data_IF_015685477201
#
_entry.id   IF_015685477201
#
_cell.length_a   1.000
_cell.length_b   1.000
_cell.length_c   1.000
_cell.angle_alpha   90.00
_cell.angle_beta   90.00
_cell.angle_gamma   90.00
#
_symmetry.space_group_name_H-M   'P 1'
#
loop_
_entity.id
_entity.type
_entity.pdbx_description
1 polymer ?
#
# COMPACT_ATOMS: atom_id res chain seq x y z
N UNK A 1 32.45 29.66 -16.17
CA UNK A 1 31.93 28.87 -16.94
C UNK A 1 30.51 28.44 -16.04
N UNK A 2 29.68 28.65 -15.91
CA UNK A 2 28.57 28.38 -14.65
C UNK A 2 27.97 27.48 -14.86
N UNK A 3 28.26 26.52 -13.48
CA UNK A 3 27.51 25.29 -13.25
C UNK A 3 26.12 25.63 -13.00
N UNK A 4 25.18 25.03 -13.93
CA UNK A 4 24.16 24.82 -14.33
C UNK A 4 23.13 23.86 -13.25
N UNK A 5 22.95 24.39 -12.29
CA UNK A 5 21.82 23.57 -10.92
C UNK A 5 20.70 23.69 -11.53
N UNK A 6 20.89 21.94 -11.75
CA UNK A 6 19.33 21.92 -12.75
C UNK A 6 18.97 21.29 -11.08
N UNK A 7 17.63 22.12 -10.60
CA UNK A 7 16.70 22.00 -9.99
C UNK A 7 15.55 20.84 -11.09
N UNK A 8 15.50 19.68 -10.10
CA UNK A 8 14.69 18.73 -10.70
C UNK A 8 13.03 19.27 -10.36
N UNK A 9 12.30 19.74 -11.32
CA UNK A 9 11.33 19.92 -11.54
C UNK A 9 10.03 18.98 -11.22
N UNK A 10 9.97 18.87 -9.74
CA UNK A 10 9.18 18.30 -9.38
C UNK A 10 7.49 18.68 -9.08
N UNK A 11 7.38 19.91 -9.67
CA UNK A 11 6.19 20.85 -9.46
C UNK A 11 5.27 21.11 -10.09
N UNK A 12 4.93 20.37 -10.87
CA UNK A 12 4.31 20.32 -12.61
C UNK A 12 2.93 19.93 -12.01
N UNK A 13 3.01 18.90 -10.89
CA UNK A 13 1.60 18.98 -10.41
C UNK A 13 0.71 19.43 -9.33
N UNK A 14 1.47 20.19 -8.61
CA UNK A 14 1.33 20.82 -7.59
C UNK A 14 0.25 22.10 -7.98
N UNK A 15 1.42 23.28 -9.46
CA UNK A 15 1.43 23.96 -10.17
C UNK A 15 -0.40 24.09 -10.35
N UNK A 16 -0.92 22.91 -11.24
CA UNK A 16 -2.37 22.30 -11.62
C UNK A 16 -3.41 21.90 -10.91
N UNK A 17 -2.77 21.83 -9.44
CA UNK A 17 -3.87 22.23 -8.66
C UNK A 17 -4.34 23.62 -7.50
N UNK A 18 -2.96 24.12 -7.58
CA UNK A 18 -3.13 25.30 -6.94
C UNK A 18 -3.76 26.44 -8.37
N UNK A 19 -3.51 26.67 -9.57
CA UNK A 19 -4.08 26.84 -10.55
C UNK A 19 -5.80 26.52 -10.70
N UNK A 20 -6.15 25.13 -10.09
CA UNK A 20 -7.66 25.02 -10.22
C UNK A 20 -8.44 25.50 -9.25
N UNK A 21 -7.34 25.33 -7.68
CA UNK A 21 -7.94 25.91 -6.78
C UNK A 21 -8.43 27.19 -6.95
N UNK A 22 -7.78 28.20 -7.86
CA UNK A 22 -8.00 29.96 -7.83
C UNK A 22 -8.75 29.89 -8.85
N UNK A 23 -8.70 28.97 -9.87
CA UNK A 23 -9.87 29.27 -10.72
C UNK A 23 -11.25 28.48 -10.79
N UNK A 24 -11.43 27.84 -9.96
CA UNK A 24 -12.95 27.49 -9.11
C UNK A 24 -13.38 28.62 -8.21
N UNK A 25 -12.49 29.61 -7.54
CA UNK A 25 -12.87 30.70 -7.00
C UNK A 25 -13.04 32.17 -8.01
N UNK A 26 -12.94 31.78 -9.46
CA UNK A 26 -13.24 32.55 -10.27
C UNK A 26 -11.98 33.31 -10.93
N UNK A 27 -10.75 32.74 -10.40
CA UNK A 27 -10.02 33.72 -10.68
C UNK A 27 -9.43 33.55 -11.93
N UNK A 28 -8.62 34.81 -12.78
CA UNK A 28 -8.49 34.41 -13.50
C UNK A 28 -6.26 34.11 -14.28
N UNK A 29 -5.81 32.88 -14.18
CA UNK A 29 -4.65 33.00 -14.61
C UNK A 29 -4.07 33.92 -15.75
N UNK A 30 -3.01 34.82 -15.31
CA UNK A 30 -2.07 35.33 -16.46
C UNK A 30 -1.35 34.69 -16.76
N UNK A 31 -0.88 34.19 -18.06
CA UNK A 31 0.62 33.95 -18.21
C UNK A 31 1.18 34.55 -18.43
N UNK A 32 2.67 34.55 -18.49
CA UNK A 32 3.54 35.72 -18.90
C UNK A 32 3.78 36.56 -19.86
N UNK A 33 3.30 37.28 -20.27
CA UNK A 33 3.66 37.43 -22.35
C UNK A 33 4.39 38.45 -22.21
N UNK A 34 5.54 38.79 -21.35
CA UNK A 34 6.39 39.63 -21.66
C UNK A 34 7.90 39.42 -20.95
N UNK A 35 9.02 39.51 -21.77
CA UNK A 35 10.78 39.10 -21.14
C UNK A 35 10.87 39.67 -19.99
N UNK A 36 10.00 40.66 -19.47
CA UNK A 36 10.45 41.21 -18.19
C UNK A 36 9.46 40.33 -16.84
N UNK A 37 8.96 39.47 -17.52
CA UNK A 37 7.91 38.34 -16.52
C UNK A 37 8.99 36.91 -16.01
N UNK A 38 9.88 36.97 -16.62
CA UNK A 38 11.04 36.02 -16.15
C UNK A 38 11.13 35.89 -15.15
N UNK A 39 10.56 35.06 -14.05
CA UNK A 39 11.07 34.76 -12.77
C UNK A 39 10.06 34.30 -12.02
N UNK A 40 8.51 34.75 -12.27
CA UNK A 40 7.34 34.54 -11.48
C UNK A 40 6.70 33.26 -11.80
N UNK A 41 6.32 32.09 -10.92
CA UNK A 41 6.02 31.41 -10.94
C UNK A 41 4.43 30.98 -11.27
N UNK A 42 3.53 32.11 -11.28
CA UNK A 42 2.24 31.83 -11.28
C UNK A 42 1.53 33.41 -10.56
N UNK A 43 0.64 34.34 -11.80
CA UNK A 43 0.26 35.10 -11.69
C UNK A 43 -1.11 35.34 -12.04
N UNK A 44 -2.56 35.55 -10.91
CA UNK A 44 -3.59 35.63 -10.49
C UNK A 44 -4.58 37.22 -10.72
N UNK A 45 -5.52 37.17 -11.63
CA UNK A 45 -6.05 38.51 -11.42
C UNK A 45 -7.22 38.01 -11.23
N UNK A 46 -7.61 38.68 -9.83
CA UNK A 46 -9.22 38.19 -8.86
C UNK A 46 -9.67 39.64 -8.61
N UNK A 47 -10.89 40.01 -8.85
CA UNK A 47 -11.98 40.79 -9.13
C UNK A 47 -10.72 42.22 -9.48
N UNK A 48 -9.92 42.93 -8.90
CA UNK A 48 -9.69 44.80 -9.48
C UNK A 48 -7.98 44.50 -9.12
N UNK A 49 -7.95 43.01 -8.15
CA UNK A 49 -6.46 43.05 -7.79
C UNK A 49 -5.66 41.92 -8.62
N UNK A 50 -4.22 42.19 -8.44
CA UNK A 50 -3.21 41.22 -9.25
C UNK A 50 -2.71 40.57 -8.14
N UNK A 51 -2.69 39.23 -8.21
CA UNK A 51 -1.50 38.44 -7.33
C UNK A 51 -0.36 37.46 -7.54
N UNK A 52 0.61 37.69 -7.02
CA UNK A 52 2.04 37.05 -7.47
C UNK A 52 2.13 35.68 -6.70
N UNK A 53 2.13 34.59 -6.93
CA UNK A 53 1.69 33.53 -6.22
C UNK A 53 3.55 32.52 -6.53
N UNK A 54 4.13 32.43 -5.17
CA UNK A 54 5.83 31.40 -5.50
C UNK A 54 5.08 30.44 -4.89
N UNK A 55 5.10 29.33 -5.24
CA UNK A 55 5.09 27.97 -4.84
C UNK A 55 6.43 27.18 -4.01
N UNK A 56 6.34 26.64 -3.53
CA UNK A 56 7.38 25.53 -3.05
C UNK A 56 6.92 23.97 -2.79
N UNK A 57 7.37 23.34 -3.17
CA UNK A 57 7.10 22.00 -3.11
C UNK A 57 8.10 21.11 -1.78
N UNK A 58 7.72 20.37 -1.21
CA UNK A 58 8.41 19.61 -0.44
C UNK A 58 7.73 18.02 -0.65
N UNK A 59 8.75 17.30 -0.68
CA UNK A 59 8.38 15.93 -0.48
C UNK A 59 7.99 15.38 0.84
N UNK A 60 8.13 16.06 2.04
CA UNK A 60 7.44 15.87 3.32
C UNK A 60 6.64 16.99 3.57
N UNK A 61 5.48 16.78 4.29
CA UNK A 61 4.55 17.54 5.03
C UNK A 61 5.29 18.17 6.52
N UNK A 62 6.13 18.30 6.96
CA UNK A 62 6.86 17.88 8.46
C UNK A 62 7.13 19.57 8.36
N UNK A 63 6.59 19.96 9.69
CA UNK A 63 7.03 21.18 9.93
C UNK A 63 8.67 22.12 9.75
N UNK A 64 9.42 21.09 9.97
CA UNK A 64 11.18 21.39 9.86
C UNK A 64 11.18 21.19 8.47
N UNK A 65 10.79 21.23 7.53
CA UNK A 65 10.83 20.92 6.25
C UNK A 65 10.02 22.44 5.16
N UNK A 66 9.00 22.46 6.05
CA UNK A 66 7.83 23.42 5.22
C UNK A 66 8.14 24.58 6.35
N UNK A 67 8.64 24.71 7.04
CA UNK A 67 8.76 26.54 7.56
C UNK A 67 9.94 27.22 6.78
N UNK A 68 11.00 26.23 6.67
CA UNK A 68 12.16 26.97 5.67
C UNK A 68 11.88 27.44 4.49
N UNK A 69 10.99 26.69 3.73
CA UNK A 69 10.32 26.33 2.44
C UNK A 69 9.12 27.91 1.91
N UNK A 70 8.71 28.32 3.44
CA UNK A 70 7.31 29.27 3.37
C UNK A 70 8.24 30.43 3.81
N UNK A 71 9.33 30.48 4.43
CA UNK A 71 10.08 31.66 4.70
C UNK A 71 10.54 31.73 3.52
N UNK A 72 11.08 31.16 2.56
CA UNK A 72 11.50 31.47 1.37
C UNK A 72 10.77 31.94 0.47
N UNK A 73 9.40 31.43 0.50
CA UNK A 73 8.23 31.58 -0.96
C UNK A 73 8.58 32.78 -0.65
N UNK A 74 7.74 33.50 1.04
CA UNK A 74 7.38 34.97 1.31
C UNK A 74 8.41 36.03 0.72
N UNK A 75 9.67 35.72 1.17
CA UNK A 75 10.76 36.36 0.87
C UNK A 75 10.66 36.95 -1.07
N UNK A 76 10.87 35.67 -1.91
CA UNK A 76 10.33 35.28 -3.17
C UNK A 76 9.18 36.05 -3.41
N UNK A 77 7.98 35.67 -2.90
CA UNK A 77 6.63 36.60 -3.25
C UNK A 77 7.12 38.11 -3.19
N UNK A 78 7.66 38.38 -2.03
CA UNK A 78 7.46 39.91 -1.43
C UNK A 78 8.45 40.62 -2.44
N UNK A 79 9.71 39.98 -2.94
CA UNK A 79 10.78 40.77 -4.10
C UNK A 79 9.77 40.62 -5.33
N UNK A 80 9.33 39.45 -6.21
CA UNK A 80 8.58 39.61 -7.32
C UNK A 80 7.10 40.49 -7.61
N UNK A 81 6.25 40.79 -6.02
CA UNK A 81 5.01 41.76 -6.33
C UNK A 81 6.00 43.32 -5.99
N UNK A 82 6.74 43.43 -5.30
CA UNK A 82 7.53 44.74 -5.75
C UNK A 82 8.11 44.92 -6.88
N UNK A 83 8.70 44.22 -7.72
CA UNK A 83 9.21 44.39 -8.99
C UNK A 83 8.28 44.01 -9.80
N UNK A 84 6.98 44.04 -10.05
CA UNK A 84 5.45 44.27 -10.75
C UNK A 84 5.39 45.32 -11.13
N UNK A 85 5.15 45.62 -12.19
CA UNK A 85 4.66 46.98 -13.26
C UNK A 85 3.12 47.56 -12.22
N UNK A 86 2.87 47.09 -11.63
CA UNK A 86 1.54 47.09 -10.82
C UNK A 86 0.89 46.18 -10.03
N UNK A 87 0.60 46.88 -8.57
CA UNK A 87 0.48 46.95 -7.63
C UNK A 87 -0.20 45.66 -7.10
N UNK A 88 0.49 45.05 -6.56
CA UNK A 88 0.42 43.17 -6.74
C UNK A 88 0.52 42.72 -4.93
N UNK A 89 0.02 41.71 -4.53
CA UNK A 89 -0.76 41.13 -3.56
C UNK A 89 0.68 39.72 -3.67
N UNK A 90 1.31 39.92 -2.84
CA UNK A 90 2.44 38.49 -2.57
C UNK A 90 1.20 37.45 -1.88
N UNK A 91 1.64 36.23 -2.30
CA UNK A 91 1.11 35.28 -2.12
C UNK A 91 2.64 33.77 -1.91
N UNK A 92 2.76 33.18 -0.77
CA UNK A 92 3.90 32.76 -0.77
C UNK A 92 3.00 30.83 -0.62
N UNK A 93 2.56 29.68 -1.39
CA UNK A 93 2.31 28.49 -0.79
C UNK A 93 3.45 27.76 -0.68
N UNK A 94 3.35 27.18 0.26
CA UNK A 94 3.96 25.43 0.24
C UNK A 94 2.83 24.46 0.07
N UNK A 95 3.45 23.37 -0.91
CA UNK A 95 3.19 22.35 -0.68
C UNK A 95 3.75 20.76 -0.76
N UNK A 96 2.73 20.24 -0.33
CA UNK A 96 2.97 18.43 0.20
C UNK A 96 2.37 17.62 -0.34
N UNK A 97 2.48 16.20 -0.38
CA UNK A 97 1.95 15.03 -0.60
C UNK A 97 0.71 14.78 0.59
N UNK A 98 1.28 15.17 1.34
CA UNK A 98 -0.16 15.12 2.57
C UNK A 98 0.34 16.03 3.73
N UNK A 99 -0.32 17.19 4.06
CA UNK A 99 0.33 18.23 5.50
C UNK A 99 -0.50 17.77 6.48
N UNK A 100 -0.15 17.39 7.59
CA UNK A 100 -1.61 17.44 8.94
C UNK A 100 -1.42 18.34 9.21
N UNK A 101 -2.74 18.73 9.92
CA UNK A 101 -3.39 19.96 10.19
C UNK A 101 -2.66 20.57 11.19
N UNK A 102 -2.54 19.84 12.30
CA UNK A 102 -1.54 20.42 13.28
C UNK A 102 -0.53 21.28 12.83
N UNK A 103 0.40 20.98 11.56
CA UNK A 103 1.34 21.23 11.03
C UNK A 103 1.03 22.87 10.10
N UNK A 104 -0.34 22.16 9.45
CA UNK A 104 -0.95 23.57 8.95
C UNK A 104 -1.35 24.98 9.50
N UNK A 105 -1.83 24.48 11.05
CA UNK A 105 -2.01 25.73 12.02
C UNK A 105 -0.78 26.50 12.77
N UNK A 106 0.54 25.88 12.74
CA UNK A 106 1.95 25.94 12.53
C UNK A 106 2.26 26.74 12.21
N UNK A 107 2.00 26.07 11.05
CA UNK A 107 2.35 27.30 9.14
C UNK A 107 1.75 28.24 9.51
N UNK A 108 0.71 28.51 9.52
CA UNK A 108 -0.40 29.91 9.59
C UNK A 108 -0.66 30.99 11.04
N UNK A 109 0.33 29.84 12.14
CA UNK A 109 0.26 30.84 13.57
C UNK A 109 2.07 31.50 12.99
N UNK A 110 3.12 31.25 12.23
CA UNK A 110 4.22 31.79 11.93
C UNK A 110 4.05 32.59 10.68
N UNK A 111 3.51 32.31 9.98
CA UNK A 111 2.88 33.03 8.71
C UNK A 111 1.79 34.53 9.04
N UNK A 112 1.04 34.54 10.34
CA UNK A 112 0.32 35.53 10.86
C UNK A 112 1.62 36.62 12.06
N UNK A 113 2.74 36.01 11.90
CA UNK A 113 3.39 36.35 13.35
C UNK A 113 4.73 36.72 12.75
N UNK A 114 5.28 36.58 11.04
CA UNK A 114 6.64 37.03 10.83
C UNK A 114 6.69 38.07 9.34
N UNK A 115 5.14 37.12 8.70
CA UNK A 115 4.86 37.79 7.38
C UNK A 115 3.23 37.90 7.18
N UNK A 116 2.58 39.16 8.27
CA UNK A 116 1.54 39.23 8.07
C UNK A 116 0.78 40.35 7.19
N UNK A 117 1.51 40.35 6.15
CA UNK A 117 1.41 41.06 5.06
C UNK A 117 1.07 40.31 3.38
N UNK A 118 1.63 39.18 3.58
CA UNK A 118 1.70 38.06 2.92
C UNK A 118 0.75 37.08 2.68
N UNK A 119 -0.17 36.84 1.72
CA UNK A 119 -1.08 35.51 1.20
C UNK A 119 -0.35 34.40 1.79
N UNK A 120 -1.07 33.58 2.48
CA UNK A 120 0.22 32.24 2.73
C UNK A 120 -0.70 31.28 2.59
N UNK A 121 -0.25 30.19 1.68
CA UNK A 121 -1.47 29.03 1.11
C UNK A 121 -0.66 27.31 1.54
N UNK A 122 -1.04 26.73 2.39
CA UNK A 122 -0.48 25.27 2.21
C UNK A 122 -1.91 24.27 1.83
N UNK A 123 -1.22 23.61 0.98
CA UNK A 123 -1.95 22.80 0.10
C UNK A 123 -1.46 21.18 -0.26
N UNK A 124 -2.27 20.66 -0.27
CA UNK A 124 -1.89 19.20 -0.35
C UNK A 124 -3.02 18.19 -1.71
N UNK A 125 -1.52 17.07 -2.35
CA UNK A 125 -2.41 16.19 -2.72
C UNK A 125 -3.85 15.51 -2.71
N UNK A 126 -4.28 15.46 -1.20
CA UNK A 126 -5.27 14.75 -1.32
C UNK A 126 -6.39 15.45 -0.71
N UNK A 127 -6.64 16.97 -1.07
CA UNK A 127 -7.17 18.01 -1.52
C UNK A 127 -7.41 19.04 -0.14
N UNK A 128 -6.31 18.95 0.57
CA UNK A 128 -6.29 19.37 1.81
C UNK A 128 -5.73 21.14 1.67
N UNK A 129 -6.86 22.29 1.66
CA UNK A 129 -6.32 23.38 1.80
C UNK A 129 -6.60 24.85 2.87
N UNK A 130 -5.57 25.16 2.95
CA UNK A 130 -5.76 26.39 4.34
C UNK A 130 -5.06 27.50 3.91
N UNK A 131 -5.63 28.63 3.96
CA UNK A 131 -5.58 30.10 3.35
C UNK A 131 -5.35 31.23 4.07
N UNK A 132 -4.53 31.70 4.37
CA UNK A 132 -4.91 33.02 5.04
C UNK A 132 -4.19 34.70 4.51
N UNK A 133 -4.89 35.71 4.57
CA UNK A 133 -4.21 36.93 4.09
C UNK A 133 -5.44 37.39 3.32
N UNK A 134 -5.49 38.76 2.66
CA UNK A 134 -6.62 39.59 2.13
C UNK A 134 -6.83 38.53 0.66
N UNK A 135 -8.38 38.77 0.86
CA UNK A 135 -8.76 38.12 -0.79
C UNK A 135 -8.66 36.57 -1.09
N UNK A 136 -7.85 35.70 -0.18
CA UNK A 136 -8.47 34.21 0.18
C UNK A 136 -9.14 33.86 1.33
N UNK A 137 -10.24 34.49 1.54
CA UNK A 137 -11.17 33.87 2.15
C UNK A 137 -12.55 33.07 1.59
N UNK A 138 -12.20 31.97 2.10
CA UNK A 138 -13.47 31.00 1.81
C UNK A 138 -12.73 30.25 0.64
N UNK A 139 -11.29 30.28 0.00
CA UNK A 139 -10.98 28.87 -0.65
C UNK A 139 -10.21 27.67 0.48
N UNK A 140 -10.11 27.41 1.75
CA UNK A 140 -10.10 26.77 2.97
C UNK A 140 -10.98 25.60 1.95
N UNK A 141 -10.67 24.24 2.24
CA UNK A 141 -11.27 22.94 2.39
C UNK A 141 -10.80 21.91 3.40
N UNK A 142 -11.68 21.18 3.70
CA UNK A 142 -11.33 20.38 4.65
C UNK A 142 -10.85 19.05 3.52
N UNK A 143 -10.47 17.89 4.18
CA UNK A 143 -9.69 16.53 2.78
C UNK A 143 -11.56 16.33 2.40
N UNK A 144 -11.22 16.48 1.49
CA UNK A 144 -13.06 15.42 0.92
C UNK A 144 -13.13 14.22 0.65
N UNK A 145 -13.59 13.44 2.03
CA UNK A 145 -14.03 12.31 1.74
C UNK A 145 -14.83 11.79 1.11
N UNK A 146 -14.42 11.44 -0.61
CA UNK A 146 -15.30 10.50 -1.47
C UNK A 146 -13.99 10.14 -2.61
N UNK A 147 -13.74 8.50 -2.36
CA UNK A 147 -13.55 7.68 -3.34
C UNK A 147 -14.03 8.03 -4.67
N UNK A 148 -12.87 8.01 -5.25
CA UNK A 148 -12.60 7.21 -6.53
C UNK A 148 -11.27 7.60 -7.45
N UNK A 149 -10.27 6.58 -7.36
CA UNK A 149 -9.37 6.37 -8.05
C UNK A 149 -8.26 6.98 -8.63
N UNK A 150 -7.04 7.20 -8.20
CA UNK A 150 -5.45 7.08 -8.75
C UNK A 150 -5.10 8.14 -10.25
N UNK A 151 -4.58 8.81 -9.76
CA UNK A 151 -2.74 8.69 -9.99
C UNK A 151 -1.85 9.90 -9.80
N UNK A 152 -1.13 9.46 -8.51
CA UNK A 152 -0.07 10.62 -8.19
C UNK A 152 0.48 10.35 -6.93
N UNK A 153 2.10 9.46 -6.33
CA UNK A 153 1.96 8.76 -5.28
C UNK A 153 1.98 9.69 -4.49
N UNK A 154 1.22 9.36 -3.69
CA UNK A 154 1.40 10.26 -1.73
C UNK A 154 2.34 9.04 -1.26
N UNK A 155 3.41 9.69 -0.68
CA UNK A 155 3.93 8.79 0.53
C UNK A 155 2.98 8.04 1.59
N UNK A 156 2.79 7.14 1.16
CA UNK A 156 2.02 6.23 1.43
C UNK A 156 2.70 5.88 2.64
N UNK A 157 1.95 5.89 4.11
CA UNK A 157 2.68 4.88 5.03
C UNK A 157 2.24 3.85 4.43
N UNK A 158 3.77 2.79 4.92
CA UNK A 158 3.29 1.30 4.21
C UNK A 158 2.39 1.16 4.51
N UNK A 159 1.20 0.01 3.36
CA UNK A 159 0.25 -0.61 3.46
C UNK A 159 0.58 -1.12 4.64
N UNK A 160 0.14 -1.70 5.80
CA UNK A 160 0.27 -1.96 6.83
C UNK A 160 -0.28 -3.68 6.76
N UNK A 161 -0.79 -4.12 5.29
CA UNK A 161 -0.73 -4.87 4.77
C UNK A 161 -0.54 -5.44 3.22
N UNK A 162 0.96 -4.44 3.55
CA UNK A 162 1.73 -4.41 2.25
C UNK A 162 2.31 -6.08 2.30
N UNK A 163 2.75 -7.28 1.41
CA UNK A 163 3.24 -8.28 1.05
C UNK A 163 4.54 -8.75 2.06
N UNK A 164 5.08 -8.00 2.30
CA UNK A 164 6.39 -8.44 3.44
C UNK A 164 5.74 -8.27 4.64
N UNK A 165 4.86 -7.25 5.01
CA UNK A 165 4.35 -6.74 6.08
C UNK A 165 3.15 -7.50 6.57
N UNK A 166 2.44 -8.36 5.67
CA UNK A 166 1.61 -9.50 5.83
C UNK A 166 2.26 -10.80 6.48
N UNK A 167 3.40 -11.41 5.58
CA UNK A 167 4.70 -12.27 6.33
C UNK A 167 4.81 -12.21 7.53
N UNK A 168 5.36 -10.84 7.90
CA UNK A 168 5.80 -10.74 9.51
C UNK A 168 4.87 -11.08 10.08
N UNK A 169 3.69 -10.12 9.68
CA UNK A 169 2.41 -10.51 10.61
C UNK A 169 1.76 -11.72 11.30
N UNK A 170 1.94 -12.53 9.70
CA UNK A 170 1.81 -13.86 9.97
C UNK A 170 2.96 -14.88 11.02
N UNK A 171 4.36 -14.44 10.77
CA UNK A 171 5.10 -14.69 11.38
C UNK A 171 4.70 -14.53 13.28
N UNK A 172 4.24 -13.32 13.76
CA UNK A 172 4.02 -13.15 14.71
C UNK A 172 3.01 -13.44 15.46
N UNK A 173 1.79 -13.45 14.96
CA UNK A 173 0.47 -13.91 14.71
C UNK A 173 0.75 -15.68 15.19
N UNK A 174 1.61 -16.25 14.74
CA UNK A 174 1.11 -17.68 13.67
C UNK A 174 2.12 -18.37 15.13
N UNK A 175 3.15 -17.50 15.99
CA UNK A 175 3.68 -18.63 17.35
C UNK A 175 2.84 -19.19 17.51
N UNK A 176 1.84 -18.79 18.25
CA UNK A 176 0.46 -19.63 18.78
C UNK A 176 -0.57 -20.38 17.90
N UNK A 177 -0.02 -20.62 16.52
CA UNK A 177 -0.81 -21.52 15.79
C UNK A 177 -0.11 -22.66 15.59
N UNK A 178 -0.98 -23.71 15.18
CA UNK A 178 -0.12 -25.08 14.94
C UNK A 178 0.44 -25.00 13.80
N UNK A 179 1.82 -25.60 13.75
CA UNK A 179 2.73 -25.63 12.63
C UNK A 179 2.00 -26.61 11.45
N UNK A 180 1.15 -27.10 11.45
CA UNK A 180 0.51 -27.96 10.49
C UNK A 180 -0.94 -27.30 9.82
N UNK A 181 -0.73 -26.08 10.21
CA UNK A 181 -1.47 -25.14 9.49
C UNK A 181 -1.14 -23.85 9.24
N UNK A 182 0.18 -23.52 9.68
CA UNK A 182 0.95 -22.31 9.22
C UNK A 182 2.27 -22.09 9.07
N UNK A 183 2.85 -22.81 7.89
CA UNK A 183 4.32 -22.23 7.97
C UNK A 183 5.58 -21.15 8.40
N UNK A 184 5.92 -20.55 9.42
CA UNK A 184 6.83 -19.63 9.83
C UNK A 184 7.71 -20.65 10.63
N UNK A 185 8.83 -19.28 10.97
CA UNK A 185 9.93 -19.56 11.71
C UNK A 185 9.23 -19.40 12.97
N UNK A 186 9.91 -20.27 13.85
CA UNK A 186 9.37 -20.89 15.06
C UNK A 186 10.50 -20.34 16.14
N UNK A 187 11.46 -19.60 16.24
CA UNK A 187 12.17 -18.50 17.19
C UNK A 187 11.59 -17.94 18.21
N UNK A 188 11.80 -17.54 18.92
CA UNK A 188 11.39 -16.78 19.89
C UNK A 188 12.36 -15.42 19.23
N UNK A 189 10.70 -14.48 19.32
CA UNK A 189 10.78 -12.63 18.35
C UNK A 189 11.21 -11.78 19.21
N UNK A 190 12.33 -11.05 20.16
CA UNK A 190 12.26 -10.38 20.66
C UNK A 190 12.47 -9.22 20.56
N UNK A 191 12.70 -8.88 19.55
CA UNK A 191 13.07 -7.49 18.99
C UNK A 191 13.13 -7.16 17.34
N UNK A 192 13.19 -6.07 17.12
CA UNK A 192 12.96 -6.19 15.24
C UNK A 192 13.93 -6.32 14.77
N UNK A 193 15.20 -6.95 15.22
CA UNK A 193 16.44 -7.71 14.77
C UNK A 193 16.17 -8.89 14.42
N UNK A 194 15.87 -9.57 15.23
CA UNK A 194 15.28 -11.12 15.01
C UNK A 194 14.11 -10.94 14.27
N UNK A 195 13.25 -10.36 13.80
CA UNK A 195 12.26 -10.51 13.48
C UNK A 195 12.67 -10.42 11.78
N UNK A 196 13.02 -9.06 11.55
CA UNK A 196 14.04 -9.18 10.22
C UNK A 196 15.10 -10.54 9.64
N UNK A 197 15.42 -10.78 10.56
CA UNK A 197 16.53 -11.94 10.13
C UNK A 197 15.61 -13.29 10.13
N UNK A 198 14.97 -13.58 10.82
CA UNK A 198 13.48 -14.98 10.75
C UNK A 198 12.38 -15.02 9.38
N UNK A 199 12.23 -13.55 9.58
CA UNK A 199 11.55 -13.38 7.90
C UNK A 199 12.40 -13.20 7.09
N UNK A 200 13.50 -12.93 6.90
CA UNK A 200 14.49 -12.94 5.54
C UNK A 200 14.22 -11.44 4.90
N UNK A 201 13.89 -10.49 5.95
CA UNK A 201 13.46 -9.04 5.20
C UNK A 201 14.88 -8.17 5.93
N UNK A 202 15.24 -6.98 5.24
CA UNK A 202 15.98 -5.59 5.29
C UNK A 202 15.12 -4.90 7.04
N UNK A 203 16.97 -4.91 7.88
CA UNK A 203 16.28 -4.17 8.95
C UNK A 203 14.83 -3.34 8.99
N UNK A 204 15.30 -2.63 7.78
CA UNK A 204 14.44 -0.86 7.98
C UNK A 204 13.31 -1.42 7.55
N UNK A 205 12.97 -2.83 6.70
CA UNK A 205 11.22 -3.07 6.47
C UNK A 205 10.55 -3.13 7.91
N UNK A 206 11.13 -4.48 9.03
CA UNK A 206 11.12 -4.68 10.03
C UNK A 206 10.92 -3.27 10.88
N UNK A 207 11.73 -2.76 11.25
CA UNK A 207 11.72 -1.51 12.04
C UNK A 207 10.62 -0.51 11.38
N UNK A 208 10.48 -0.57 10.47
CA UNK A 208 9.37 0.12 10.03
C UNK A 208 7.56 -0.58 10.36
N UNK A 209 7.64 -1.39 10.36
CA UNK A 209 6.63 -2.32 10.68
C UNK A 209 6.39 -2.44 11.71
N UNK A 210 7.18 -2.78 12.96
CA UNK A 210 7.30 -3.04 13.83
C UNK A 210 7.08 -1.35 14.90
N UNK A 211 8.21 -1.02 14.70
CA UNK A 211 7.47 1.04 15.26
C UNK A 211 5.73 1.09 14.62
N UNK A 212 5.07 1.15 13.72
CA UNK A 212 4.18 1.09 13.34
C UNK A 212 2.72 0.49 13.78
N UNK A 213 3.24 -0.69 14.73
CA UNK A 213 2.30 -1.64 14.57
C UNK A 213 2.33 -1.42 16.57
N UNK A 214 3.51 -0.95 16.60
CA UNK A 214 3.62 -0.14 18.40
C UNK A 214 2.97 1.31 18.49
N UNK A 215 2.96 1.79 17.59
CA UNK A 215 2.30 3.54 17.32
C UNK A 215 0.79 3.56 17.01
N UNK A 216 0.61 2.14 17.07
CA UNK A 216 -0.94 2.12 16.95
C UNK A 216 -1.75 0.87 17.66
N UNK A 217 -0.68 0.37 18.74
CA UNK A 217 -1.23 0.26 19.98
C UNK A 217 -1.15 -1.76 19.72
N UNK A 218 -0.82 -2.82 18.72
CA UNK A 218 -0.37 -4.03 18.60
C UNK A 218 0.21 -4.37 19.50
N UNK A 219 1.31 -3.69 19.58
CA UNK A 219 2.76 -4.73 20.45
C UNK A 219 2.77 -3.84 21.67
N UNK A 220 2.72 -4.27 22.47
CA UNK A 220 3.00 -4.22 24.44
C UNK A 220 4.77 -3.80 23.84
N UNK A 221 4.78 -2.60 24.63
CA UNK A 221 6.50 -2.18 24.65
C UNK A 221 7.13 -2.75 25.80
N UNK A 222 6.49 -3.44 27.02
CA UNK A 222 6.71 -3.77 28.36
C UNK A 222 6.92 -4.82 28.43
N UNK A 223 6.56 -6.00 27.11
CA UNK A 223 6.78 -7.11 27.10
C UNK A 223 8.09 -7.67 26.64
N UNK A 224 9.42 -8.58 26.96
CA UNK A 224 10.38 -8.88 26.99
C UNK A 224 10.54 -9.59 25.34
N UNK A 225 9.34 -9.51 24.85
CA UNK A 225 9.20 -10.01 23.15
C UNK A 225 8.37 -9.57 22.33
N UNK A 226 8.43 -9.42 21.33
CA UNK A 226 7.22 -8.98 20.18
C UNK A 226 6.04 -9.76 20.19
N UNK A 227 4.95 -9.31 21.09
CA UNK A 227 3.74 -10.05 21.24
C UNK A 227 2.83 -9.03 20.56
N UNK A 228 1.68 -9.51 19.86
CA UNK A 228 0.65 -9.20 19.43
C UNK A 228 -0.78 -8.82 19.90
N UNK A 229 -1.02 -7.56 21.13
CA UNK A 229 -1.85 -7.57 22.44
C UNK A 229 -3.49 -7.44 21.63
N UNK A 230 -3.58 -7.10 20.77
CA UNK A 230 -4.58 -6.39 20.01
C UNK A 230 -4.99 -7.06 18.67
N UNK A 231 -5.21 -8.88 18.80
CA UNK A 231 -4.98 -9.61 17.59
C UNK A 231 -6.16 -9.05 16.93
N UNK A 232 -7.13 -9.33 17.93
CA UNK A 232 -8.91 -9.01 16.99
C UNK A 232 -8.83 -7.63 16.36
N UNK A 233 -8.75 -6.34 16.70
CA UNK A 233 -8.55 -5.12 16.10
C UNK A 233 -7.99 -5.32 14.95
N UNK A 234 -6.71 -6.41 14.98
CA UNK A 234 -5.83 -5.88 14.03
C UNK A 234 -6.01 -7.05 12.64
N UNK A 235 -6.94 -8.18 12.71
CA UNK A 235 -8.11 -8.89 12.05
C UNK A 235 -8.84 -8.20 11.12
N UNK A 236 -9.01 -7.89 11.92
CA UNK A 236 -10.84 -7.21 11.18
C UNK A 236 -10.22 -6.15 10.56
N UNK A 237 -8.98 -5.20 10.48
CA UNK A 237 -8.23 -4.44 9.77
C UNK A 237 -7.79 -5.04 8.65
N UNK A 238 -7.32 -5.98 8.89
CA UNK A 238 -6.58 -7.06 8.07
C UNK A 238 -7.79 -7.07 6.97
N UNK A 239 -9.22 -7.80 7.06
CA UNK A 239 -9.92 -7.92 6.23
C UNK A 239 -10.56 -6.96 5.71
N UNK A 240 -10.62 -5.79 6.39
CA UNK A 240 -10.92 -4.60 5.27
C UNK A 240 -9.67 -4.14 4.36
N UNK A 241 -8.19 -4.46 4.73
CA UNK A 241 -7.58 -4.19 3.58
C UNK A 241 -7.53 -5.20 2.26
N UNK A 242 -7.77 -6.50 2.76
CA UNK A 242 -7.77 -7.46 2.10
C UNK A 242 -8.97 -7.36 1.26
N UNK A 243 -9.21 -6.68 0.58
CA UNK A 243 -10.25 -6.70 -1.10
C UNK A 243 -9.22 -7.34 -1.78
N UNK A 244 -10.69 -7.85 -2.57
CA UNK A 244 -9.86 -8.54 -3.64
C UNK A 244 -8.93 -7.64 -4.76
N UNK A 245 -7.67 -7.22 -5.09
CA UNK A 245 -6.75 -6.79 -5.79
C UNK A 245 -6.55 -7.76 -7.00
N UNK A 246 -6.85 -8.97 -6.79
CA UNK A 246 -6.31 -10.18 -8.17
C UNK A 246 -7.51 -10.34 -8.61
N UNK A 247 -7.32 -10.66 -10.14
CA UNK A 247 -8.56 -11.14 -10.87
C UNK A 247 -8.31 -12.56 -10.77
N UNK A 248 -9.47 -12.74 -10.68
CA UNK A 248 -9.41 -14.22 -10.52
C UNK A 248 -9.66 -14.76 -12.11
N UNK A 249 -9.55 -15.44 -12.72
CA UNK A 249 -8.67 -16.00 -14.24
C UNK A 249 -9.95 -17.48 -14.34
N UNK A 250 -11.14 -17.57 -15.06
CA UNK A 250 -11.46 -18.74 -14.81
C UNK A 250 -10.86 -19.55 -15.80
N UNK A 251 -10.97 -21.06 -15.40
CA UNK A 251 -10.16 -21.70 -16.33
C UNK A 251 -10.69 -23.48 -16.23
N UNK A 252 -10.42 -24.11 -17.30
CA UNK A 252 -11.15 -25.35 -17.94
C UNK A 252 -10.38 -26.60 -17.99
N UNK A 253 -10.59 -27.73 -17.78
CA UNK A 253 -9.98 -28.65 -18.19
C UNK A 253 -9.71 -28.92 -19.49
N UNK A 254 -8.89 -29.22 -20.28
CA UNK A 254 -8.55 -29.96 -21.35
C UNK A 254 -9.18 -31.38 -21.41
N UNK A 255 -9.03 -31.98 -20.71
CA UNK A 255 -9.37 -33.38 -20.99
C UNK A 255 -10.06 -33.43 -19.35
N UNK A 256 -11.48 -34.02 -19.27
CA UNK A 256 -12.39 -33.40 -17.94
C UNK A 256 -11.72 -34.71 -16.86
N UNK A 257 -11.38 -34.07 -15.92
CA UNK A 257 -10.38 -34.56 -14.53
C UNK A 257 -11.86 -34.45 -13.08
N UNK A 258 -11.48 -35.08 -12.32
CA UNK A 258 -12.44 -34.93 -11.18
C UNK A 258 -11.36 -33.65 -9.83
N UNK A 259 -12.34 -33.06 -9.03
CA UNK A 259 -11.30 -32.30 -7.88
C UNK A 259 -10.00 -33.14 -7.92
N UNK A 260 -9.89 -34.23 -7.03
CA UNK A 260 -9.13 -34.71 -6.56
C UNK A 260 -7.54 -35.33 -7.62
N UNK A 261 -8.06 -36.05 -8.88
CA UNK A 261 -6.94 -35.32 -9.97
C UNK A 261 -6.52 -34.52 -9.68
N UNK A 262 -6.73 -33.16 -9.88
CA UNK A 262 -6.69 -31.82 -10.40
C UNK A 262 -5.60 -31.77 -9.05
N UNK A 263 -5.63 -32.02 -7.76
CA UNK A 263 -4.95 -31.62 -6.32
C UNK A 263 -4.56 -32.15 -6.76
N UNK A 264 -4.15 -33.61 -7.05
CA UNK A 264 -2.74 -34.67 -7.01
C UNK A 264 -1.72 -34.04 -8.00
N UNK A 265 -2.46 -33.59 -9.61
CA UNK A 265 -1.34 -32.77 -10.11
C UNK A 265 -0.79 -31.38 -9.83
N UNK A 266 -1.20 -30.78 -9.07
CA UNK A 266 -0.97 -29.77 -8.12
C UNK A 266 0.82 -30.26 -7.17
N UNK A 267 0.01 -31.00 -6.25
CA UNK A 267 0.92 -31.98 -5.62
C UNK A 267 1.97 -32.45 -6.49
N UNK A 268 2.23 -33.21 -7.43
CA UNK A 268 3.21 -33.82 -8.26
C UNK A 268 3.94 -32.62 -8.76
N UNK A 269 3.07 -31.49 -9.26
CA UNK A 269 4.02 -30.35 -9.72
C UNK A 269 5.28 -29.77 -8.83
N UNK A 270 4.08 -29.52 -8.08
CA UNK A 270 5.20 -28.82 -6.30
C UNK A 270 6.24 -29.79 -5.96
N UNK A 271 5.87 -31.46 -5.81
CA UNK A 271 6.99 -31.98 -5.53
C UNK A 271 8.24 -32.10 -6.15
N UNK A 272 7.89 -31.70 -7.67
CA UNK A 272 9.00 -31.90 -8.67
C UNK A 272 10.25 -30.49 -8.55
N UNK A 273 9.36 -28.88 -8.16
CA UNK A 273 10.31 -28.35 -8.23
C UNK A 273 10.94 -28.34 -6.59
N UNK A 274 10.85 -29.48 -5.33
CA UNK A 274 11.94 -30.07 -4.50
C UNK A 274 12.65 -31.15 -5.09
N UNK A 275 12.65 -31.65 -6.13
CA UNK A 275 13.58 -32.81 -6.25
C UNK A 275 15.16 -31.52 -7.28
N UNK A 276 15.08 -30.46 -7.19
CA UNK A 276 16.35 -29.78 -7.90
C UNK A 276 17.37 -30.15 -7.10
N UNK A 277 18.30 -30.84 -7.21
CA UNK A 277 19.17 -30.97 -6.36
C UNK A 277 20.65 -29.47 -6.36
N UNK A 278 20.75 -29.17 -5.17
CA UNK A 278 22.07 -27.83 -4.81
C UNK A 278 22.84 -27.95 -6.14
N UNK A 279 22.99 -26.51 -7.23
CA UNK A 279 23.58 -26.74 -8.19
C UNK A 279 24.80 -26.76 -8.34
N UNK A 280 25.59 -27.83 -8.06
CA UNK A 280 27.29 -28.40 -8.39
C UNK A 280 27.45 -27.43 -9.47
N UNK A 281 28.59 -27.16 -9.43
CA UNK A 281 29.23 -26.22 -10.45
C UNK A 281 28.75 -25.13 -11.38
N UNK A 282 29.47 -24.56 -11.29
CA UNK A 282 29.60 -23.07 -12.14
C UNK A 282 29.48 -23.58 -13.68
N UNK A 283 28.45 -23.78 -14.30
CA UNK A 283 28.46 -23.76 -15.79
C UNK A 283 27.79 -22.32 -16.24
N UNK A 284 28.96 -21.56 -16.40
CA UNK A 284 28.47 -20.37 -17.38
C UNK A 284 27.48 -20.65 -18.35
N UNK A 285 26.11 -19.80 -18.65
CA UNK A 285 24.91 -19.20 -19.93
C UNK A 285 23.94 -20.23 -19.09
N UNK A 286 22.95 -20.31 -18.40
CA UNK A 286 21.61 -21.38 -18.17
C UNK A 286 21.32 -20.50 -16.86
N UNK A 287 20.54 -19.28 -16.67
CA UNK A 287 19.82 -19.06 -15.80
C UNK A 287 18.69 -20.02 -15.67
N UNK A 288 18.36 -21.20 -14.76
CA UNK A 288 17.98 -21.87 -14.20
C UNK A 288 17.01 -21.49 -13.75
N UNK A 289 16.26 -21.35 -14.24
CA UNK A 289 14.57 -20.09 -13.91
C UNK A 289 14.05 -21.02 -12.97
N UNK A 290 13.79 -20.32 -11.07
CA UNK A 290 13.47 -21.29 -10.03
C UNK A 290 11.41 -21.78 -10.75
N UNK A 291 11.45 -22.75 -10.48
CA UNK A 291 10.00 -23.03 -10.78
C UNK A 291 8.83 -22.28 -10.53
N UNK A 292 8.09 -21.83 -10.68
CA UNK A 292 6.81 -20.78 -10.56
C UNK A 292 6.18 -21.37 -8.73
N UNK A 293 5.80 -20.97 -7.66
CA UNK A 293 5.28 -21.31 -6.98
C UNK A 293 3.63 -21.55 -6.87
N UNK A 294 3.41 -22.25 -6.25
CA UNK A 294 1.94 -22.72 -6.28
C UNK A 294 1.30 -23.08 -4.79
N UNK A 295 0.26 -23.02 -4.92
CA UNK A 295 -0.98 -23.78 -3.88
C UNK A 295 -1.93 -23.88 -3.87
N UNK A 296 -2.98 -24.54 -3.12
CA UNK A 296 -4.12 -24.37 -3.21
C UNK A 296 -4.89 -23.27 -2.54
N UNK A 297 -5.54 -22.25 -2.39
CA UNK A 297 -6.24 -21.55 -1.88
C UNK A 297 -7.91 -21.92 -1.41
N UNK A 298 -8.34 -20.76 -0.75
CA UNK A 298 -9.86 -20.65 -0.36
C UNK A 298 -10.45 -21.80 0.27
N UNK A 299 -11.39 -22.70 -0.24
CA UNK A 299 -12.34 -23.73 0.29
C UNK A 299 -11.48 -24.91 0.10
N UNK A 300 -11.58 -24.93 -0.46
CA UNK A 300 -10.12 -26.27 -0.67
C UNK A 300 -9.11 -26.79 0.06
N UNK A 301 -8.66 -25.20 0.08
CA UNK A 301 -7.65 -25.11 0.70
C UNK A 301 -7.93 -25.33 2.42
N UNK A 302 -8.98 -24.85 3.28
CA UNK A 302 -9.66 -25.38 4.25
C UNK A 302 -10.30 -26.67 4.03
N UNK A 303 -10.82 -27.31 2.97
CA UNK A 303 -10.71 -29.10 3.11
C UNK A 303 -9.60 -29.87 3.60
N UNK A 304 -8.43 -28.95 2.73
CA UNK A 304 -7.50 -29.91 2.90
C UNK A 304 -6.60 -29.80 4.58
N UNK A 305 -6.55 -28.70 4.83
CA UNK A 305 -6.04 -28.19 6.61
C UNK A 305 -6.77 -28.94 7.36
N UNK A 306 -8.45 -29.66 7.09
CA UNK A 306 -9.59 -30.39 8.03
C UNK A 306 -10.58 -29.46 8.61
N UNK A 307 -10.28 -27.63 8.05
CA UNK A 307 -10.94 -26.91 8.37
C UNK A 307 -12.43 -26.41 7.58
N UNK A 308 -12.69 -27.45 6.53
CA UNK A 308 -13.58 -27.25 5.20
C UNK A 308 -15.45 -27.36 6.45
N UNK A 309 -15.97 -26.48 6.02
CA UNK A 309 -17.57 -26.26 6.32
C UNK A 309 -18.33 -25.94 5.03
N UNK A 310 -18.00 -25.42 4.59
CA UNK A 310 -18.76 -24.78 2.82
C UNK A 310 -18.51 -25.55 1.76
N UNK A 311 -18.93 -26.04 0.77
CA UNK A 311 -18.90 -27.43 -0.31
C UNK A 311 -19.26 -26.42 -1.39
N UNK A 312 -18.81 -27.21 -2.67
CA UNK A 312 -19.83 -26.53 -4.21
C UNK A 312 -19.09 -25.30 -4.63
N UNK A 313 -17.93 -24.80 -4.02
CA UNK A 313 -17.39 -23.83 -4.92
C UNK A 313 -15.98 -24.37 -5.74
N UNK A 314 -15.90 -24.32 -6.85
CA UNK A 314 -14.44 -24.60 -7.41
C UNK A 314 -13.38 -24.07 -6.95
N UNK A 315 -12.32 -25.00 -6.93
CA UNK A 315 -11.28 -24.75 -6.12
C UNK A 315 -10.46 -23.44 -6.83
N UNK A 316 -9.43 -23.25 -5.89
CA UNK A 316 -8.72 -22.04 -6.36
C UNK A 316 -7.43 -22.67 -5.91
N UNK A 317 -6.66 -22.10 -7.58
CA UNK A 317 -5.14 -21.78 -7.75
C UNK A 317 -4.63 -20.48 -7.83
N UNK A 318 -3.61 -20.83 -6.44
CA UNK A 318 -2.86 -19.54 -6.69
C UNK A 318 -1.26 -20.11 -6.94
N UNK A 319 -0.96 -19.02 -8.30
CA UNK A 319 0.33 -19.10 -9.16
C UNK A 319 1.11 -17.99 -8.96
N UNK A 320 2.09 -18.38 -9.27
CA UNK A 320 3.33 -17.05 -8.73
C UNK A 320 3.35 -15.96 -10.06
N UNK A 321 2.59 -16.86 -10.85
CA UNK A 321 2.47 -16.07 -12.06
C UNK A 321 2.26 -16.65 -12.75
N UNK A 322 0.86 -16.06 -14.38
CA UNK A 322 0.43 -16.83 -15.06
C UNK A 322 1.37 -17.04 -16.14
N UNK A 323 1.48 -18.35 -16.25
CA UNK A 323 2.34 -19.19 -17.22
C UNK A 323 1.58 -20.18 -17.76
N UNK A 324 1.39 -20.21 -18.77
CA UNK A 324 0.40 -21.30 -20.24
C UNK A 324 0.63 -22.54 -20.41
N UNK A 325 1.82 -22.62 -19.78
CA UNK A 325 2.82 -23.89 -20.38
C UNK A 325 2.42 -24.64 -18.87
N UNK A 326 2.21 -23.83 -17.92
CA UNK A 326 2.56 -24.54 -16.35
C UNK A 326 0.68 -25.15 -16.20
N UNK A 327 -0.02 -23.87 -17.05
CA UNK A 327 -1.86 -24.46 -16.84
C UNK A 327 -1.76 -26.00 -17.84
N UNK A 328 -1.32 -25.68 -18.88
CA UNK A 328 -1.43 -27.18 -19.43
C UNK A 328 -0.52 -28.33 -19.29
N UNK A 329 0.18 -27.98 -18.45
CA UNK A 329 0.88 -29.24 -17.69
C UNK A 329 0.02 -29.98 -16.78
N UNK A 330 -1.12 -28.82 -15.60
CA UNK A 330 -1.82 -29.25 -14.98
C UNK A 330 -3.27 -29.42 -15.61
N UNK A 331 -2.89 -29.55 -16.69
CA UNK A 331 -4.49 -29.65 -17.57
C UNK A 331 -5.52 -29.23 -17.95
N UNK A 332 -4.91 -27.59 -17.64
CA UNK A 332 -6.22 -26.48 -17.73
C UNK A 332 -6.12 -25.68 -19.03
N UNK A 333 -6.92 -24.85 -19.65
CA UNK A 333 -6.95 -24.04 -20.44
C UNK A 333 -7.90 -23.49 -19.46
N UNK A 334 -7.71 -21.66 -20.39
CA UNK A 334 -7.87 -20.45 -19.60
C UNK A 334 -9.15 -19.49 -21.04
N UNK A 335 -9.26 -20.69 -21.89
CA UNK A 335 -10.14 -20.12 -23.19
C UNK A 335 -11.55 -19.94 -22.96
N UNK A 336 -11.96 -18.77 -22.94
CA UNK A 336 -13.67 -18.76 -22.62
C UNK A 336 -14.24 -19.52 -23.39
N UNK A 337 -14.99 -20.53 -22.17
CA UNK A 337 -16.11 -21.93 -23.12
C UNK A 337 -17.05 -21.56 -22.59
N UNK A 338 -17.49 -20.46 -21.90
CA UNK A 338 -19.37 -20.06 -22.33
C UNK A 338 -19.35 -21.08 -20.42
N UNK A 339 -18.79 -21.98 -19.94
CA UNK A 339 -19.40 -22.96 -18.89
C UNK A 339 -19.11 -22.54 -17.62
N UNK A 340 -19.59 -23.20 -16.85
CA UNK A 340 -19.26 -22.88 -15.23
C UNK A 340 -17.10 -23.12 -15.21
N UNK A 341 -17.02 -22.63 -15.07
CA UNK A 341 -15.44 -22.62 -14.02
C UNK A 341 -14.54 -24.25 -13.13
N UNK A 342 -14.00 -24.86 -13.95
CA UNK A 342 -13.59 -25.61 -13.28
C UNK A 342 -12.57 -25.39 -12.09
N UNK A 343 -12.16 -24.26 -12.26
CA UNK A 343 -10.90 -23.91 -11.29
C UNK A 343 -10.78 -22.51 -11.42
N UNK A 344 -10.92 -21.96 -10.48
CA UNK A 344 -10.22 -20.47 -10.61
C UNK A 344 -8.62 -20.39 -10.62
N UNK A 345 -7.91 -19.72 -11.11
CA UNK A 345 -6.62 -19.43 -10.87
C UNK A 345 -6.62 -18.02 -10.45
N UNK A 346 -5.34 -18.07 -9.32
CA UNK A 346 -5.23 -16.22 -8.36
C UNK A 346 -3.83 -15.98 -8.77
N UNK A 347 -3.19 -14.85 -9.41
CA UNK A 347 -2.01 -14.28 -8.90
C UNK A 347 -2.15 -13.38 -7.94
N UNK A 348 -1.62 -13.29 -6.59
CA UNK A 348 -1.60 -13.01 -5.44
C UNK A 348 -0.78 -11.71 -5.75
N UNK A 349 -0.97 -10.73 -4.95
CA UNK A 349 -0.25 -9.31 -5.10
C UNK A 349 0.65 -9.14 -3.84
N UNK A 350 0.03 -10.38 -3.16
CA UNK A 350 0.95 -10.58 -1.84
C UNK A 350 1.80 -11.82 -1.99
N UNK A 351 2.48 -12.27 -3.40
CA UNK A 351 3.27 -13.28 -2.98
C UNK A 351 3.76 -13.90 -2.12
N UNK A 352 5.10 -13.02 -1.63
CA UNK A 352 5.33 -13.62 0.09
C UNK A 352 4.90 -14.13 1.02
N UNK A 353 4.04 -13.39 1.23
CA UNK A 353 2.75 -13.58 2.28
C UNK A 353 2.25 -15.08 2.42
N UNK A 354 1.68 -15.28 0.69
CA UNK A 354 1.35 -16.58 0.95
C UNK A 354 2.00 -17.70 0.49
N UNK A 355 3.32 -17.81 -0.08
CA UNK A 355 3.66 -18.90 -0.63
C UNK A 355 4.99 -19.40 0.22
N UNK A 356 5.43 -18.33 1.36
CA UNK A 356 5.80 -18.49 2.30
C UNK A 356 5.31 -19.08 3.72
N UNK A 357 3.90 -18.82 3.86
CA UNK A 357 3.63 -19.37 4.54
C UNK A 357 2.46 -20.37 4.68
N UNK A 358 2.81 -21.16 2.84
CA UNK A 358 2.10 -22.00 2.91
C UNK A 358 2.55 -23.22 3.33
N UNK A 359 1.65 -24.67 3.80
CA UNK A 359 1.72 -25.37 4.36
C UNK A 359 1.60 -26.93 3.76
N UNK A 360 2.37 -28.03 3.34
CA UNK A 360 1.86 -28.85 2.73
C UNK A 360 1.50 -29.90 3.51
N UNK A 361 0.49 -30.83 2.95
CA UNK A 361 -0.88 -31.63 3.47
C UNK A 361 -0.47 -32.67 2.53
N UNK A 362 0.01 -34.03 3.11
CA UNK A 362 -0.16 -35.01 2.08
C UNK A 362 0.27 -34.36 0.62
N UNK A 363 1.67 -33.82 1.02
CA UNK A 363 2.28 -33.90 -0.65
C UNK A 363 1.75 -32.25 -1.18
N UNK A 364 0.51 -32.18 -1.09
CA UNK A 364 -0.44 -31.09 -1.74
C UNK A 364 0.24 -29.57 -0.98
N UNK A 365 0.53 -28.80 -1.60
CA UNK A 365 0.87 -27.37 -0.92
C UNK A 365 -0.67 -26.64 -0.72
N UNK A 366 -0.64 -26.15 0.16
CA UNK A 366 -1.94 -25.63 0.42
C UNK A 366 -1.84 -24.32 1.34
N UNK A 367 -2.09 -22.63 1.01
CA UNK A 367 -2.02 -21.52 1.54
C UNK A 367 -2.71 -21.48 3.23
N UNK A 368 -1.69 -21.21 3.62
CA UNK A 368 -1.68 -21.21 5.81
C UNK A 368 -3.60 -20.84 5.92
N UNK A 369 -3.42 -21.34 6.99
CA UNK A 369 -4.78 -20.72 7.70
C UNK A 369 -5.18 -19.42 8.04
N UNK A 370 -4.38 -18.51 8.11
CA UNK A 370 -4.77 -16.84 8.02
C UNK A 370 -4.68 -16.64 6.90
N UNK A 371 -4.37 -17.01 6.11
CA UNK A 371 -5.29 -16.72 4.46
C UNK A 371 -6.63 -17.10 3.79
N UNK A 372 -6.51 -18.65 4.24
CA UNK A 372 -7.74 -18.75 4.38
C UNK A 372 -8.97 -18.49 4.63
N UNK A 373 -8.60 -17.86 6.00
CA UNK A 373 -9.87 -17.10 6.89
C UNK A 373 -9.75 -15.81 6.47
N UNK A 374 -8.76 -15.24 5.77
CA UNK A 374 -8.96 -13.55 4.69
C UNK A 374 -9.72 -14.24 3.81
N UNK A 375 -9.24 -14.66 2.94
CA UNK A 375 -9.94 -14.73 1.58
C UNK A 375 -11.56 -15.44 1.58
N UNK A 376 -11.67 -15.99 2.23
CA UNK A 376 -12.96 -16.49 2.61
C UNK A 376 -13.99 -15.66 3.62
N UNK A 377 -13.38 -14.66 4.12
CA UNK A 377 -14.26 -13.74 5.56
C UNK A 377 -14.99 -12.50 4.23
N UNK A 378 -14.22 -12.52 2.84
CA UNK A 378 -15.34 -11.65 2.21
C UNK A 378 -15.89 -12.37 1.08
N UNK A 379 -15.57 -13.56 1.04
CA UNK A 379 -16.28 -14.72 -0.73
C UNK A 379 -17.77 -14.55 -0.58
N UNK A 380 -18.29 -14.49 -1.53
CA UNK A 380 -19.65 -14.18 -1.89
C UNK A 380 -20.35 -15.42 -1.64
N UNK A 381 -19.85 -16.69 -1.93
CA UNK A 381 -20.38 -17.92 -1.75
C UNK A 381 -20.64 -18.93 -0.11
N UNK A 382 -21.00 -18.09 0.48
CA UNK A 382 -21.46 -18.06 1.86
C UNK A 382 -19.72 -18.17 2.68
N UNK A 383 -18.86 -17.62 2.36
CA UNK A 383 -17.13 -17.43 2.65
C UNK A 383 -17.33 -16.90 4.03
N UNK A 384 -18.32 -15.91 4.50
CA UNK A 384 -18.57 -15.47 5.69
C UNK A 384 -18.33 -16.68 7.53
N UNK A 385 -19.14 -17.99 6.51
CA UNK A 385 -19.62 -18.70 7.31
C UNK A 385 -18.24 -19.95 7.73
N UNK A 386 -17.61 -20.18 6.91
CA UNK A 386 -16.02 -20.77 6.46
C UNK A 386 -15.25 -19.78 7.25
N UNK A 387 -15.24 -18.59 7.69
CA UNK A 387 -14.17 -17.75 7.80
C UNK A 387 -14.94 -18.02 9.40
N UNK A 388 -16.14 -17.32 10.09
CA UNK A 388 -16.70 -17.58 10.93
C UNK A 388 -16.10 -19.30 11.64
N UNK A 389 -16.19 -20.34 11.07
CA UNK A 389 -16.06 -21.56 11.75
C UNK A 389 -14.06 -21.15 12.21
N UNK A 390 -13.70 -21.17 10.65
CA UNK A 390 -12.32 -21.11 11.20
C UNK A 390 -11.49 -20.17 12.32
N UNK A 391 -12.07 -18.89 12.61
CA UNK A 391 -11.84 -17.82 13.43
C UNK A 391 -12.49 -18.28 14.98
N UNK A 392 -13.41 -19.54 15.08
CA UNK A 392 -14.06 -20.17 16.22
C UNK A 392 -13.04 -21.40 16.75
N UNK A 393 -12.69 -22.13 15.96
CA UNK A 393 -11.55 -23.05 16.16
C UNK A 393 -10.53 -22.51 16.05
N UNK A 394 -9.80 -22.12 15.42
CA UNK A 394 -8.31 -22.10 15.23
C UNK A 394 -7.73 -20.69 15.44
N UNK A 395 -8.46 -19.21 15.17
CA UNK A 395 -8.16 -17.93 15.71
C UNK A 395 -8.64 -17.97 16.78
N UNK A 396 -9.35 -18.18 17.37
CA UNK A 396 -9.43 -17.92 18.95
C UNK A 396 -8.65 -17.74 20.11
N UNK A 397 -7.55 -18.72 20.46
CA UNK A 397 -6.73 -18.41 21.14
C UNK A 397 -5.80 -17.15 21.06
N UNK A 398 -5.98 -16.55 19.76
CA UNK A 398 -4.74 -14.84 19.17
C UNK A 398 -5.31 -14.22 20.36
N UNK A 399 -6.47 -14.43 20.96
CA UNK A 399 -7.16 -13.34 21.22
C UNK A 399 -7.49 -13.46 22.75
N UNK A 400 -6.56 -14.56 23.58
CA UNK A 400 -6.49 -14.69 24.80
C UNK A 400 -5.21 -14.19 25.41
N UNK A 401 -5.08 -13.07 26.54
CA UNK A 401 -4.58 -12.95 26.91
C UNK A 401 -3.87 -14.23 27.76
N UNK A 402 -3.04 -14.72 27.92
CA UNK A 402 -2.02 -15.18 28.89
C UNK A 402 -1.84 -14.79 30.33
N UNK A 403 -2.37 -14.99 31.28
CA UNK A 403 -2.73 -14.04 32.54
C UNK A 403 -0.96 -13.89 33.15
#
# INVERSE_FOLDING_TARGET
MPVADRVVRTGGDFEGILTDIFRNAGWRLRRPTSARDRGVDLVFNAKDQKYIVELKVSSEGRRDRLIPLLSQAILQARELAQQFPEPAVPIAVVASRHIPLSVAEQIQQFARRYAPEVGVGVIDAEGFRSFAGAGLEGLDAKPHSRVVRHIGSAKRLPDLFSDLNQWMLKILLGQHLPESLLSIPRERIRNTSQLADVARVSMMSASRLVKQLITEGYIDEHEDHLHVVRADDLLDRWISANRPRSRDVPAHWIIKKDERQFLASVGQYAAESRTDPKPKSRVRNRLVKAQPRCCIGLFAAADALGLGFVRGVPPYLYLEGLDPNLLQRLGLSIEDSGRRPDVYIRVPSNKESIFRAAVIRDGLPVSDVLQVWLDTSTHPARGREQSDEIRRRIIRPLFVRER
#
